data_IF_441437355774
#
_entry.id   IF_441437355774
#
_cell.length_a   1.000
_cell.length_b   1.000
_cell.length_c   1.000
_cell.angle_alpha   90.00
_cell.angle_beta   90.00
_cell.angle_gamma   90.00
#
_symmetry.space_group_name_H-M   'P 1'
#
loop_
_entity.id
_entity.type
_entity.pdbx_description
1 polymer ?
#
# COMPACT_ATOMS: atom_id res chain seq x y z
N UNK A 1 47.61 22.46 -21.71
CA UNK A 1 46.62 23.51 -21.42
C UNK A 1 45.93 23.72 -22.78
N UNK A 2 44.66 22.67 -22.27
CA UNK A 2 43.60 21.98 -21.71
C UNK A 2 43.31 20.94 -22.29
N UNK A 3 43.38 19.63 -21.26
CA UNK A 3 42.47 18.69 -22.21
C UNK A 3 41.29 18.54 -21.49
N UNK A 4 40.26 18.98 -22.38
CA UNK A 4 38.55 18.71 -22.47
C UNK A 4 38.65 16.84 -21.39
N UNK A 5 38.00 16.99 -20.48
CA UNK A 5 37.45 15.83 -19.84
C UNK A 5 36.04 15.46 -20.45
N UNK A 6 35.89 14.34 -20.98
CA UNK A 6 34.94 13.90 -21.03
C UNK A 6 34.10 13.04 -20.22
N UNK A 7 33.15 13.14 -19.42
CA UNK A 7 32.65 12.46 -18.33
C UNK A 7 31.10 11.86 -19.24
N UNK A 8 31.43 10.97 -20.02
CA UNK A 8 30.28 9.38 -19.94
C UNK A 8 30.09 8.82 -18.50
N UNK A 9 28.43 9.02 -18.48
CA UNK A 9 28.09 8.72 -17.07
C UNK A 9 27.26 7.24 -17.78
N UNK A 10 28.09 6.38 -17.91
CA UNK A 10 27.63 4.86 -18.01
C UNK A 10 26.56 4.31 -16.49
N UNK A 11 25.19 4.14 -17.02
CA UNK A 11 25.00 3.86 -15.56
C UNK A 11 24.68 2.12 -15.90
N UNK A 12 25.22 1.61 -15.20
CA UNK A 12 25.19 0.12 -15.38
C UNK A 12 24.76 -0.47 -14.04
N UNK A 13 24.42 -1.56 -14.74
CA UNK A 13 22.91 -1.94 -13.44
C UNK A 13 23.86 -3.38 -12.66
N UNK A 14 23.43 -2.93 -11.18
CA UNK A 14 24.09 -4.04 -9.90
C UNK A 14 23.25 -3.76 -8.82
N UNK A 15 22.08 -4.09 -8.31
CA UNK A 15 21.21 -4.49 -7.10
C UNK A 15 20.88 -5.32 -7.01
N UNK A 16 22.16 -6.56 -6.70
CA UNK A 16 21.45 -8.02 -5.61
C UNK A 16 22.82 -8.17 -4.65
N UNK A 17 22.25 -8.02 -2.98
CA UNK A 17 23.50 -8.04 -2.07
C UNK A 17 22.52 -7.55 -0.69
N UNK A 18 22.00 -8.15 -0.23
CA UNK A 18 22.35 -7.86 1.62
C UNK A 18 23.30 -7.87 2.34
N UNK A 19 23.77 -7.03 3.23
CA UNK A 19 22.57 -6.89 4.32
C UNK A 19 23.54 -6.18 5.32
N UNK A 20 22.96 -5.24 6.19
CA UNK A 20 23.21 -4.48 7.91
C UNK A 20 23.58 -3.91 8.23
N UNK A 21 23.42 -2.62 9.13
CA UNK A 21 23.83 -1.53 9.67
C UNK A 21 24.52 -0.57 8.67
N UNK A 22 23.78 1.01 9.56
CA UNK A 22 24.29 1.90 9.48
C UNK A 22 24.56 2.69 8.05
N UNK A 23 23.37 3.12 7.55
CA UNK A 23 23.25 4.22 7.05
C UNK A 23 22.25 5.48 7.12
N UNK A 24 22.40 6.22 7.69
CA UNK A 24 21.22 7.19 7.59
C UNK A 24 21.05 7.84 6.43
N UNK A 25 20.98 7.45 5.05
CA UNK A 25 20.53 7.52 4.35
C UNK A 25 18.86 7.87 4.18
N UNK A 26 18.45 8.84 4.50
CA UNK A 26 16.83 9.18 4.76
C UNK A 26 16.50 9.32 3.72
N UNK A 27 15.92 8.12 3.13
CA UNK A 27 15.44 7.36 1.71
C UNK A 27 14.14 8.53 2.04
N UNK A 28 14.35 9.85 0.89
CA UNK A 28 14.02 10.87 0.77
C UNK A 28 12.21 10.39 0.15
N UNK A 29 11.03 9.56 1.30
CA UNK A 29 9.85 9.41 0.51
C UNK A 29 8.97 10.41 0.69
N UNK A 30 8.58 10.88 -1.15
CA UNK A 30 7.28 11.53 -0.94
C UNK A 30 6.12 10.93 0.09
N UNK A 31 5.54 12.17 0.41
CA UNK A 31 4.60 11.83 1.69
C UNK A 31 3.28 11.24 0.62
N UNK A 32 2.61 9.96 0.67
CA UNK A 32 1.92 9.94 -0.01
C UNK A 32 1.03 8.79 0.81
N UNK A 33 -0.31 8.86 0.40
CA UNK A 33 -0.95 7.37 1.08
C UNK A 33 -0.50 5.74 0.98
N UNK A 34 0.02 5.49 1.99
CA UNK A 34 1.17 4.27 2.06
C UNK A 34 0.71 2.96 1.92
N UNK A 35 -0.91 3.27 2.20
CA UNK A 35 -1.58 2.11 2.11
C UNK A 35 -2.10 1.71 0.56
N UNK A 36 -1.51 2.66 0.02
CA UNK A 36 -1.73 2.40 -1.48
C UNK A 36 -0.76 1.29 -2.61
N UNK A 37 -0.01 1.58 -1.73
CA UNK A 37 0.90 0.55 -2.24
C UNK A 37 1.14 -0.96 -1.45
N UNK A 38 0.39 -1.07 -0.23
CA UNK A 38 0.50 -2.09 0.40
C UNK A 38 -0.06 -3.47 -0.45
N UNK A 39 -0.99 -3.37 -0.81
CA UNK A 39 -1.32 -4.62 -1.99
C UNK A 39 -0.32 -5.30 -3.07
N UNK A 40 0.29 -4.45 -3.62
CA UNK A 40 1.53 -4.46 -4.36
C UNK A 40 2.53 -4.82 -3.66
N UNK A 41 3.32 -4.47 -2.72
CA UNK A 41 4.04 -4.65 -2.00
C UNK A 41 3.92 -6.30 -1.36
N UNK A 42 2.41 -6.54 -0.90
CA UNK A 42 2.67 -7.56 -0.12
C UNK A 42 1.86 -8.68 -0.43
N UNK A 43 0.99 -8.79 -1.47
CA UNK A 43 -0.19 -9.63 -1.98
C UNK A 43 0.21 -10.39 -3.73
N UNK A 44 0.37 -9.07 -4.61
CA UNK A 44 0.97 -9.22 -6.18
C UNK A 44 1.85 -10.33 -5.97
N UNK A 45 1.99 -11.68 -6.87
CA UNK A 45 3.03 -12.97 -7.18
C UNK A 45 3.39 -13.39 -5.76
N UNK A 46 2.28 -13.47 -4.76
CA UNK A 46 2.23 -13.87 -3.27
C UNK A 46 1.31 -15.01 -3.32
N UNK A 47 1.33 -16.58 -2.71
CA UNK A 47 -0.46 -16.89 -2.29
C UNK A 47 -0.88 -15.76 -1.21
N UNK A 48 -2.54 -15.44 -1.99
CA UNK A 48 -3.16 -14.77 -0.70
C UNK A 48 -4.80 -15.39 -1.23
N UNK A 49 -5.52 -14.80 -0.08
CA UNK A 49 -7.04 -14.66 -0.64
C UNK A 49 -7.69 -13.41 -0.35
N UNK A 50 -8.47 -13.19 -1.56
CA UNK A 50 -9.02 -11.83 -1.59
C UNK A 50 -10.88 -12.34 -1.14
N UNK A 51 -11.65 -11.42 -0.58
CA UNK A 51 -13.04 -11.95 0.00
C UNK A 51 -13.87 -10.62 -0.63
N UNK A 52 -14.80 -10.74 -0.76
CA UNK A 52 -15.76 -9.69 -1.10
C UNK A 52 -17.34 -10.04 0.17
N UNK A 53 -17.62 -8.73 0.55
CA UNK A 53 -19.28 -8.87 1.00
C UNK A 53 -19.76 -7.97 1.00
N UNK A 54 -21.24 -7.38 1.04
CA UNK A 54 -21.97 -6.38 0.91
C UNK A 54 -22.60 -6.51 2.98
N UNK A 55 -21.89 -5.42 3.50
CA UNK A 55 -22.41 -5.22 5.00
C UNK A 55 -23.61 -4.40 4.88
N UNK A 56 -24.37 -3.90 5.25
CA UNK A 56 -25.66 -3.34 5.96
C UNK A 56 -25.55 -2.27 6.46
N UNK A 57 -24.23 -1.55 6.93
CA UNK A 57 -24.26 -0.55 7.34
C UNK A 57 -23.12 0.15 6.49
N UNK A 58 -21.73 -0.58 6.15
CA UNK A 58 -20.82 -0.30 5.80
C UNK A 58 -20.56 -0.58 4.26
N UNK A 59 -21.86 -0.96 3.62
CA UNK A 59 -21.89 -0.84 2.14
C UNK A 59 -21.03 -1.90 1.61
N UNK A 60 -20.50 -2.05 0.07
CA UNK A 60 -19.56 -2.81 -0.25
C UNK A 60 -17.96 -3.54 0.63
N UNK A 61 -17.80 -4.25 0.78
CA UNK A 61 -16.72 -4.66 1.41
C UNK A 61 -15.40 -5.70 1.05
N UNK A 62 -14.17 -5.36 0.35
CA UNK A 62 -13.28 -6.05 0.16
C UNK A 62 -11.92 -6.54 1.01
N UNK A 63 -11.49 -7.74 1.44
CA UNK A 63 -10.63 -8.53 2.34
C UNK A 63 -9.80 -8.96 1.50
N UNK A 64 -8.77 -8.20 1.82
CA UNK A 64 -7.21 -8.90 1.28
C UNK A 64 -6.59 -9.64 2.42
N UNK A 65 -6.65 -11.20 2.65
CA UNK A 65 -5.91 -12.02 3.81
C UNK A 65 -4.23 -12.45 3.15
N UNK A 66 -3.32 -12.68 3.90
CA UNK A 66 -2.15 -13.54 3.84
C UNK A 66 -1.45 -13.59 4.87
N UNK A 67 -1.17 -15.06 5.16
CA UNK A 67 0.16 -15.84 5.94
C UNK A 67 1.08 -15.40 5.99
N UNK A 68 1.88 -15.07 7.37
CA UNK A 68 3.07 -14.46 6.71
C UNK A 68 3.57 -14.86 8.55
N UNK A 69 4.99 -15.46 7.87
CA UNK A 69 6.46 -16.05 9.34
C UNK A 69 6.89 -14.72 9.91
N UNK A 70 6.82 -14.21 10.93
CA UNK A 70 7.42 -13.07 11.69
C UNK A 70 7.84 -13.76 12.90
N UNK A 71 9.18 -13.51 13.06
CA UNK A 71 9.57 -14.20 13.85
C UNK A 71 9.42 -15.83 14.44
N UNK A 72 9.46 -16.32 13.18
CA UNK A 72 8.67 -17.89 13.51
C UNK A 72 7.45 -17.73 14.21
N UNK A 73 6.41 -16.81 14.20
CA UNK A 73 5.18 -16.65 14.78
C UNK A 73 4.48 -16.52 13.32
N UNK A 74 3.14 -17.69 13.48
CA UNK A 74 2.36 -16.76 12.56
C UNK A 74 1.27 -15.86 12.30
N UNK A 75 1.42 -14.81 11.32
CA UNK A 75 0.82 -13.76 11.30
C UNK A 75 -0.21 -13.71 10.10
N UNK A 76 -0.92 -12.79 10.14
CA UNK A 76 -2.07 -12.57 9.07
C UNK A 76 -1.91 -11.04 8.71
N UNK A 77 -1.30 -10.74 7.37
CA UNK A 77 -1.57 -9.44 7.12
C UNK A 77 -2.63 -9.18 6.57
N UNK A 78 -3.31 -8.42 6.93
CA UNK A 78 -4.82 -8.32 6.39
C UNK A 78 -4.80 -6.71 5.73
N UNK A 79 -5.69 -6.81 4.38
CA UNK A 79 -6.38 -5.49 3.88
C UNK A 79 -8.19 -5.09 4.02
N UNK A 80 -8.59 -4.59 4.30
CA UNK A 80 -10.39 -4.38 4.57
C UNK A 80 -10.12 -2.97 4.16
N UNK A 81 -10.96 -3.35 2.95
CA UNK A 81 -11.56 -1.78 2.09
C UNK A 81 -12.62 -1.56 2.13
N UNK A 82 -12.97 -0.40 2.71
CA UNK A 82 -14.66 -0.18 3.11
C UNK A 82 -14.72 1.26 2.41
N UNK A 83 -15.97 1.00 1.96
CA UNK A 83 -16.68 3.12 1.39
C UNK A 83 -16.44 3.83 2.55
N UNK A 84 -14.89 4.12 4.07
CA UNK A 84 -15.19 5.13 4.13
C UNK A 84 -13.24 5.08 4.62
N UNK A 85 -12.96 3.78 4.06
CA UNK A 85 -11.57 4.14 3.57
C UNK A 85 -10.62 2.62 3.95
N UNK A 86 -9.74 2.47 3.76
CA UNK A 86 -8.86 1.26 3.75
C UNK A 86 -7.80 0.95 5.17
N UNK A 87 -7.90 0.32 5.10
CA UNK A 87 -7.30 -0.44 7.01
C UNK A 87 -6.09 -1.79 6.32
N UNK A 88 -5.01 -1.60 7.18
CA UNK A 88 -4.28 -2.19 6.83
C UNK A 88 -3.37 -2.77 7.91
N UNK A 89 -3.18 -4.16 8.53
CA UNK A 89 -2.88 -4.42 9.76
C UNK A 89 -2.46 -5.91 9.72
N UNK A 90 -1.24 -5.83 10.31
CA UNK A 90 -0.82 -7.85 11.21
C UNK A 90 -1.08 -7.98 12.27
N UNK A 91 -1.96 -8.78 12.23
CA UNK A 91 -2.38 -9.60 13.42
C UNK A 91 -1.65 -10.89 13.76
N UNK A 92 -1.50 -11.12 15.42
CA UNK A 92 -1.10 -12.59 15.14
C UNK A 92 -2.11 -13.77 14.76
N UNK A 93 -1.95 -14.88 14.58
CA UNK A 93 -2.30 -16.04 14.31
C UNK A 93 -3.70 -16.30 15.45
N UNK A 94 -3.17 -15.80 16.97
CA UNK A 94 -3.77 -15.98 18.38
C UNK A 94 -4.41 -15.58 18.63
N UNK A 95 -4.82 -14.49 17.85
CA UNK A 95 -5.74 -12.90 17.34
C UNK A 95 -7.23 -14.06 17.24
N UNK A 96 -7.02 -14.93 16.04
CA UNK A 96 -8.24 -15.48 15.29
C UNK A 96 -8.72 -16.80 16.27
N UNK A 97 -8.49 -17.15 17.51
CA UNK A 97 -8.37 -18.18 17.82
C UNK A 97 -8.26 -19.52 16.48
N UNK A 98 -8.76 -20.73 16.76
CA UNK A 98 -8.26 -21.91 16.36
C UNK A 98 -8.93 -21.80 14.96
N UNK A 99 -10.05 -21.06 14.26
CA UNK A 99 -10.70 -20.82 13.38
C UNK A 99 -10.52 -19.55 12.84
N UNK A 100 -9.61 -18.84 11.62
CA UNK A 100 -9.24 -17.92 10.76
C UNK A 100 -10.41 -17.64 9.91
N UNK A 101 -11.38 -16.96 10.05
CA UNK A 101 -12.63 -16.74 9.07
C UNK A 101 -12.53 -15.12 8.46
N UNK A 102 -12.76 -14.67 7.39
CA UNK A 102 -12.78 -13.71 6.82
C UNK A 102 -13.81 -12.45 7.56
N UNK A 103 -14.52 -13.26 8.37
CA UNK A 103 -15.74 -11.89 8.84
C UNK A 103 -14.75 -11.75 10.22
N UNK A 104 -14.36 -12.60 11.12
CA UNK A 104 -13.47 -12.39 12.33
C UNK A 104 -11.98 -11.48 12.25
N UNK A 105 -11.33 -11.75 10.62
CA UNK A 105 -10.80 -10.74 10.13
C UNK A 105 -10.95 -9.22 10.15
N UNK A 106 -12.27 -9.08 9.37
CA UNK A 106 -12.75 -8.10 8.95
C UNK A 106 -13.04 -7.56 10.72
N UNK A 107 -13.73 -7.95 11.17
CA UNK A 107 -14.10 -7.81 12.51
C UNK A 107 -13.57 -6.89 13.58
N UNK A 108 -12.02 -7.92 13.09
CA UNK A 108 -10.53 -7.04 13.94
C UNK A 108 -10.10 -6.22 13.79
N UNK A 109 -10.24 -5.42 12.53
CA UNK A 109 -9.72 -4.23 11.83
C UNK A 109 -11.19 -3.36 12.18
N UNK A 110 -12.47 -3.74 12.12
CA UNK A 110 -13.50 -2.83 12.04
C UNK A 110 -15.04 -2.92 12.93
N UNK A 111 -14.99 -3.04 13.72
CA UNK A 111 -15.52 -3.67 14.93
C UNK A 111 -17.20 -3.16 14.52
N UNK A 112 -17.72 -2.17 13.46
CA UNK A 112 -18.48 -2.14 12.76
C UNK A 112 -19.16 -2.88 11.40
N UNK A 113 -17.90 -3.76 11.10
CA UNK A 113 -18.59 -4.79 10.36
C UNK A 113 -19.57 -5.83 10.90
N UNK A 114 -20.85 -5.95 10.59
CA UNK A 114 -22.20 -6.65 10.83
C UNK A 114 -22.31 -8.23 9.63
N UNK A 115 -21.93 -8.31 8.93
CA UNK A 115 -22.04 -9.46 7.83
C UNK A 115 -20.81 -10.85 8.15
N UNK A 116 -21.46 -11.75 8.28
CA UNK A 116 -20.53 -12.87 8.46
C UNK A 116 -20.24 -13.61 7.13
N UNK A 117 -20.84 -13.15 5.97
CA UNK A 117 -20.66 -13.72 4.77
C UNK A 117 -19.88 -12.91 3.50
N UNK A 118 -18.55 -13.77 3.87
CA UNK A 118 -17.54 -13.34 2.75
C UNK A 118 -17.60 -14.27 1.88
N UNK A 119 -17.33 -13.61 0.37
CA UNK A 119 -17.61 -14.32 -0.96
C UNK A 119 -16.13 -14.69 -1.32
N UNK A 120 -15.21 -15.45 -1.43
CA UNK A 120 -14.17 -15.72 -2.44
C UNK A 120 -14.33 -14.91 -3.59
N UNK A 121 -13.08 -14.11 -3.65
CA UNK A 121 -13.24 -13.79 -5.39
C UNK A 121 -12.30 -14.62 -6.03
N UNK A 122 -13.21 -15.39 -6.93
CA UNK A 122 -12.87 -16.68 -7.83
C UNK A 122 -13.00 -16.17 -9.63
N UNK A 123 -13.00 -15.07 -9.70
CA UNK A 123 -12.41 -14.70 -10.84
C UNK A 123 -11.18 -14.26 -11.38
N UNK A 124 -10.44 -14.82 -12.41
CA UNK A 124 -9.26 -14.65 -13.26
C UNK A 124 -9.29 -13.05 -13.35
N UNK A 125 -7.72 -12.58 -12.77
CA UNK A 125 -7.74 -11.27 -12.70
C UNK A 125 -8.43 -10.56 -11.30
N UNK A 126 -8.76 -11.06 -10.73
CA UNK A 126 -9.44 -10.34 -9.38
C UNK A 126 -8.03 -9.56 -8.54
N UNK A 127 -7.05 -10.23 -8.48
CA UNK A 127 -5.96 -9.41 -7.87
C UNK A 127 -5.89 -8.20 -9.07
N UNK A 128 -5.66 -8.04 -10.05
CA UNK A 128 -5.10 -7.34 -10.81
C UNK A 128 -6.35 -5.87 -10.20
N UNK A 129 -7.71 -6.32 -10.92
CA UNK A 129 -8.65 -5.16 -10.62
C UNK A 129 -8.91 -4.70 -9.20
N UNK A 130 -8.40 -5.50 -7.75
CA UNK A 130 -8.11 -5.05 -6.73
C UNK A 130 -6.80 -3.72 -6.52
N UNK A 131 -5.94 -4.29 -7.37
CA UNK A 131 -4.61 -3.62 -7.70
C UNK A 131 -4.79 -2.58 -8.30
N UNK A 132 -5.75 -2.10 -9.33
CA UNK A 132 -5.93 -0.98 -10.02
C UNK A 132 -6.85 -0.04 -9.27
N UNK A 133 -7.40 -0.94 -7.73
CA UNK A 133 -8.56 0.07 -7.84
C UNK A 133 -7.99 1.04 -6.03
N UNK A 134 -6.58 0.44 -5.87
CA UNK A 134 -5.54 0.70 -4.42
C UNK A 134 -5.15 1.98 -5.19
N UNK A 135 -4.88 1.75 -6.05
CA UNK A 135 -3.73 2.50 -6.70
C UNK A 135 -4.48 3.83 -7.73
N UNK A 136 -5.59 3.84 -7.79
CA UNK A 136 -6.18 4.78 -8.17
C UNK A 136 -6.20 6.27 -8.09
N UNK A 137 -5.44 6.58 -6.84
CA UNK A 137 -5.41 7.76 -6.20
C UNK A 137 -4.08 8.10 -6.83
N UNK A 138 -2.94 7.68 -7.12
CA UNK A 138 -1.79 7.20 -6.88
C UNK A 138 -1.49 8.51 -8.47
N UNK A 139 -0.98 9.71 -8.44
CA UNK A 139 -0.69 10.19 -9.17
C UNK A 139 0.64 10.74 -9.76
N UNK A 140 1.11 10.07 -10.82
CA UNK A 140 2.51 10.45 -10.67
C UNK A 140 2.75 11.83 -11.61
N UNK A 141 1.83 12.65 -11.81
CA UNK A 141 1.89 14.02 -12.63
C UNK A 141 1.21 14.91 -11.65
N UNK A 142 2.40 16.28 -11.68
CA UNK A 142 2.57 16.82 -10.29
C UNK A 142 2.22 18.14 -11.62
N UNK A 143 2.35 19.60 -10.92
CA UNK A 143 1.72 20.58 -11.47
C UNK A 143 2.06 22.01 -10.41
N UNK A 144 3.33 22.79 -11.01
CA UNK A 144 3.92 23.66 -10.08
C UNK A 144 3.75 24.67 -10.53
N UNK A 145 3.57 25.58 -9.77
CA UNK A 145 3.37 27.22 -10.18
C UNK A 145 4.74 27.85 -9.88
N UNK A 146 5.52 28.52 -10.30
CA UNK A 146 6.73 29.12 -10.01
C UNK A 146 6.35 31.07 -10.26
N UNK A 147 6.42 31.52 -9.72
CA UNK A 147 6.47 33.14 -9.19
C UNK A 147 7.04 33.68 -8.50
N UNK A 148 8.11 34.84 -9.70
CA UNK A 148 9.07 35.63 -9.19
C UNK A 148 8.55 36.66 -8.46
N UNK A 149 9.12 36.94 -6.80
CA UNK A 149 8.45 38.06 -6.15
C UNK A 149 9.84 39.06 -6.27
N UNK A 150 9.21 40.32 -6.49
CA UNK A 150 10.51 41.43 -6.27
C UNK A 150 10.31 42.43 -4.52
N UNK A 151 10.93 43.10 -4.70
CA UNK A 151 11.39 43.46 -3.30
C UNK A 151 9.90 44.25 -3.07
N UNK A 152 9.40 44.25 -1.81
CA UNK A 152 8.24 45.19 -1.47
C UNK A 152 7.01 44.89 -2.26
N UNK A 153 7.08 43.44 -2.91
CA UNK A 153 5.75 42.82 -3.96
C UNK A 153 4.95 42.10 -3.24
N UNK A 154 3.73 42.23 -2.33
CA UNK A 154 3.12 41.74 -1.04
C UNK A 154 1.39 41.38 -2.36
N UNK A 155 1.37 42.38 -3.47
CA UNK A 155 0.00 42.11 -4.28
C UNK A 155 0.14 41.38 -5.86
N UNK A 156 -1.26 41.11 -6.19
CA UNK A 156 -1.08 40.48 -7.41
C UNK A 156 -0.99 42.42 -7.88
N UNK A 157 -0.38 41.78 -9.37
CA UNK A 157 -0.87 43.17 -10.44
C UNK A 157 -1.75 43.25 -10.76
N UNK A 158 -2.66 44.38 -10.47
CA UNK A 158 -3.85 44.28 -11.41
C UNK A 158 -3.86 44.93 -13.04
#
# INVERSE_FOLDING_TARGET
MDGVSNCTINIDDDVVGCCSATSSCARSKLETDDTSHCYRRHFVGREHHDFYAIDNKLGPLILSARTELISSQEHFRIILRTGHGTVHEIVPASALADRPTASRMARLLCDEVTTDRFSPVAFPGGTEMILKYDEHVLTNTYKFGVIYQRFGQVKNMK
#
